data_IF_036808283067
#
_entry.id   IF_036808283067
#
_cell.length_a   1.000
_cell.length_b   1.000
_cell.length_c   1.000
_cell.angle_alpha   90.00
_cell.angle_beta   90.00
_cell.angle_gamma   90.00
#
_symmetry.space_group_name_H-M   'P 1'
#
loop_
_entity.id
_entity.type
_entity.pdbx_description
1 polymer ?
#
# COMPACT_ATOMS: atom_id res chain seq x y z
N UNK A 1 26.53 2.60 -8.42
CA UNK A 1 26.00 3.34 -7.53
C UNK A 1 24.99 2.67 -7.11
N UNK A 2 24.71 2.05 -5.80
CA UNK A 2 23.47 1.84 -5.53
C UNK A 2 22.62 1.96 -4.45
N UNK A 3 21.91 2.97 -4.18
CA UNK A 3 21.46 3.67 -3.32
C UNK A 3 21.47 2.74 -2.08
N UNK A 4 21.95 3.14 -0.58
CA UNK A 4 21.67 2.64 0.45
C UNK A 4 20.31 2.25 0.73
N UNK A 5 19.48 1.18 0.37
CA UNK A 5 17.98 0.90 1.14
C UNK A 5 18.43 0.56 2.45
N UNK A 6 18.19 0.76 3.28
CA UNK A 6 17.94 0.70 5.12
C UNK A 6 16.68 -0.01 4.77
N UNK A 7 15.51 -0.20 4.68
CA UNK A 7 14.72 -0.89 4.60
C UNK A 7 13.98 -0.53 2.64
N UNK A 8 13.38 -1.85 2.59
CA UNK A 8 12.67 -1.85 1.48
C UNK A 8 10.82 -0.80 1.98
N UNK A 9 10.43 -0.33 1.06
CA UNK A 9 8.39 0.27 1.23
C UNK A 9 7.83 -0.15 0.30
N UNK A 10 6.66 -0.66 0.24
CA UNK A 10 5.83 -0.99 -0.65
C UNK A 10 5.60 -0.69 -1.96
N UNK A 11 6.09 0.90 -2.00
CA UNK A 11 6.31 2.14 -2.98
C UNK A 11 7.40 1.50 -3.74
N UNK A 12 8.69 0.98 -3.26
CA UNK A 12 9.53 0.78 -3.89
C UNK A 12 9.28 -0.63 -4.52
N UNK A 13 9.02 -1.82 -4.05
CA UNK A 13 8.49 -3.10 -4.43
C UNK A 13 7.70 -2.74 -5.52
N UNK A 14 6.66 -1.96 -5.42
CA UNK A 14 5.85 -1.68 -6.74
C UNK A 14 6.58 -0.84 -7.78
N UNK A 15 7.47 -0.32 -7.72
CA UNK A 15 8.33 0.06 -8.84
C UNK A 15 9.34 -0.81 -9.35
N UNK A 16 10.13 -1.84 -8.31
CA UNK A 16 10.79 -2.64 -8.67
C UNK A 16 10.10 -3.48 -9.36
N UNK A 17 8.73 -4.38 -9.29
CA UNK A 17 8.09 -4.93 -9.91
C UNK A 17 7.85 -4.78 -11.57
N UNK A 18 7.85 -3.11 -11.84
CA UNK A 18 7.16 -2.59 -12.84
C UNK A 18 8.59 -3.12 -13.78
N UNK A 19 9.82 -3.08 -13.46
CA UNK A 19 10.58 -2.71 -14.22
C UNK A 19 11.74 -4.14 -14.55
N UNK A 20 11.87 -5.42 -13.66
CA UNK A 20 12.34 -6.57 -13.02
C UNK A 20 12.43 -7.13 -14.04
N UNK A 21 11.18 -7.30 -14.96
CA UNK A 21 11.22 -8.46 -15.82
C UNK A 21 12.25 -7.81 -17.27
N UNK A 22 11.71 -6.84 -17.60
CA UNK A 22 12.91 -6.47 -18.52
C UNK A 22 14.12 -5.99 -18.30
N UNK A 23 14.83 -5.56 -16.76
CA UNK A 23 15.87 -5.74 -16.51
C UNK A 23 16.91 -7.37 -16.42
N UNK A 24 16.17 -8.36 -16.58
CA UNK A 24 17.01 -9.71 -16.50
C UNK A 24 16.65 -10.35 -18.22
N UNK A 25 16.02 -9.75 -19.18
CA UNK A 25 15.99 -10.38 -19.74
C UNK A 25 17.08 -10.18 -20.66
N UNK A 26 17.82 -11.08 -20.94
CA UNK A 26 18.94 -11.37 -21.99
C UNK A 26 20.25 -11.77 -21.08
N UNK A 27 19.96 -11.67 -19.93
CA UNK A 27 20.82 -11.60 -18.84
C UNK A 27 20.87 -13.03 -18.18
N UNK A 28 19.65 -13.51 -17.97
CA UNK A 28 18.96 -14.97 -17.21
C UNK A 28 18.75 -15.92 -18.83
N UNK A 29 18.83 -17.23 -18.22
CA UNK A 29 17.89 -18.02 -18.90
C UNK A 29 16.47 -17.84 -19.33
N UNK A 30 16.25 -18.14 -20.68
CA UNK A 30 14.52 -17.87 -20.79
C UNK A 30 13.53 -18.47 -19.56
N UNK A 31 13.68 -19.42 -19.14
CA UNK A 31 13.19 -20.49 -18.00
C UNK A 31 12.99 -19.91 -16.95
N UNK A 32 14.04 -18.74 -16.46
CA UNK A 32 14.05 -18.19 -14.86
C UNK A 32 12.92 -16.60 -15.56
N UNK A 33 13.41 -16.05 -16.50
CA UNK A 33 12.81 -15.01 -17.72
C UNK A 33 10.98 -14.92 -16.97
N UNK A 34 10.80 -16.61 -17.85
CA UNK A 34 9.40 -17.06 -17.60
C UNK A 34 8.60 -17.25 -16.14
N UNK A 35 9.33 -18.03 -15.28
CA UNK A 35 9.29 -18.45 -13.83
C UNK A 35 8.93 -17.03 -13.28
N UNK A 36 9.79 -16.11 -13.59
CA UNK A 36 9.60 -14.76 -12.51
C UNK A 36 8.18 -13.92 -13.25
N UNK A 37 7.92 -13.34 -14.23
CA UNK A 37 7.25 -13.38 -15.07
C UNK A 37 5.67 -14.37 -14.67
N UNK A 38 5.69 -15.70 -14.38
CA UNK A 38 4.42 -16.57 -14.22
C UNK A 38 4.65 -16.11 -12.79
N UNK A 39 5.50 -16.05 -11.86
CA UNK A 39 5.32 -15.59 -10.13
C UNK A 39 4.53 -14.10 -9.86
N UNK A 40 5.07 -13.24 -11.31
CA UNK A 40 4.44 -11.65 -10.61
C UNK A 40 2.78 -11.14 -11.56
N UNK A 41 2.77 -12.35 -12.28
CA UNK A 41 1.34 -12.93 -12.88
C UNK A 41 0.06 -12.84 -12.17
N UNK A 42 0.96 -14.02 -11.23
CA UNK A 42 -0.09 -14.87 -10.01
C UNK A 42 -0.27 -13.68 -8.90
N UNK A 43 0.96 -13.10 -8.75
CA UNK A 43 1.08 -12.21 -7.24
C UNK A 43 0.08 -11.00 -7.89
N UNK A 44 -0.15 -10.26 -8.72
CA UNK A 44 -1.15 -9.62 -9.62
C UNK A 44 -2.38 -9.69 -9.79
N UNK A 45 -3.00 -11.29 -9.84
CA UNK A 45 -4.01 -11.37 -10.20
C UNK A 45 -4.61 -12.02 -8.89
N UNK A 46 -4.16 -12.25 -8.05
CA UNK A 46 -4.53 -12.29 -6.48
C UNK A 46 -4.83 -10.67 -5.94
N UNK A 47 -4.34 -9.72 -6.17
CA UNK A 47 -4.20 -8.67 -5.86
C UNK A 47 -5.27 -7.82 -6.60
N UNK A 48 -6.27 -7.94 -7.31
CA UNK A 48 -7.36 -7.93 -7.76
C UNK A 48 -8.60 -7.27 -7.43
N UNK A 49 -8.79 -6.56 -7.29
CA UNK A 49 -10.11 -5.82 -5.82
C UNK A 49 -11.54 -6.94 -5.96
N UNK A 50 -11.52 -7.71 -7.34
CA UNK A 50 -12.94 -8.45 -7.41
C UNK A 50 -12.20 -10.09 -8.28
N UNK A 51 -12.55 -10.79 -8.00
CA UNK A 51 -11.59 -12.07 -8.56
C UNK A 51 -13.34 -12.78 -8.66
N UNK A 52 -12.93 -13.31 -10.21
CA UNK A 52 -14.30 -13.82 -10.46
C UNK A 52 -13.52 -15.14 -10.72
N UNK A 53 -14.67 -16.33 -11.04
CA UNK A 53 -14.20 -18.16 -11.89
C UNK A 53 -12.92 -17.96 -12.25
N UNK A 54 -13.42 -16.97 -13.27
CA UNK A 54 -12.02 -16.72 -14.73
C UNK A 54 -11.01 -16.10 -14.06
N UNK A 55 -10.91 -15.36 -13.40
CA UNK A 55 -9.65 -14.95 -12.78
C UNK A 55 -9.04 -15.57 -12.00
N UNK A 56 -9.87 -16.82 -10.76
CA UNK A 56 -9.23 -17.78 -9.96
C UNK A 56 -8.41 -18.90 -11.24
N UNK A 57 -9.09 -19.17 -12.02
CA UNK A 57 -8.70 -20.24 -13.30
C UNK A 57 -7.29 -19.47 -13.97
N UNK A 58 -7.39 -18.33 -13.88
CA UNK A 58 -5.74 -17.51 -14.47
C UNK A 58 -4.89 -17.64 -13.26
N UNK A 59 -5.04 -17.45 -12.43
CA UNK A 59 -4.51 -17.58 -11.26
C UNK A 59 -3.87 -18.88 -11.16
N UNK A 60 -4.39 -19.95 -11.06
CA UNK A 60 -4.00 -21.32 -10.95
C UNK A 60 -3.12 -21.94 -12.24
N UNK A 61 -3.60 -21.21 -13.43
CA UNK A 61 -2.15 -21.36 -14.54
C UNK A 61 -1.07 -20.68 -14.49
N UNK A 62 -1.08 -19.77 -13.90
CA UNK A 62 0.03 -18.91 -13.74
C UNK A 62 0.82 -19.23 -12.61
N UNK A 63 0.06 -20.03 -11.59
CA UNK A 63 1.16 -21.00 -10.41
C UNK A 63 1.36 -22.17 -11.12
N UNK A 64 0.69 -22.33 -11.88
CA UNK A 64 1.23 -23.82 -12.73
C UNK A 64 2.53 -23.96 -13.65
N UNK A 65 2.13 -22.53 -14.45
CA UNK A 65 3.47 -21.92 -15.12
C UNK A 65 4.57 -22.02 -14.64
N UNK A 66 4.16 -21.22 -12.95
CA UNK A 66 5.45 -20.87 -12.61
C UNK A 66 5.86 -22.08 -11.57
N UNK A 67 5.52 -23.01 -11.26
CA UNK A 67 5.95 -24.26 -10.54
C UNK A 67 6.69 -25.09 -11.72
N UNK A 68 6.17 -25.07 -13.05
CA UNK A 68 6.66 -26.06 -14.42
C UNK A 68 7.89 -25.49 -14.80
N UNK A 69 8.33 -23.77 -14.90
CA UNK A 69 9.46 -23.16 -15.13
C UNK A 69 10.76 -22.56 -13.52
N UNK A 70 9.77 -22.91 -13.01
CA UNK A 70 10.95 -22.87 -11.18
C UNK A 70 11.62 -23.78 -11.50
N UNK A 71 11.72 -25.20 -11.97
CA UNK A 71 12.68 -26.02 -11.93
C UNK A 71 13.99 -25.21 -12.57
N UNK A 72 13.77 -24.23 -13.61
CA UNK A 72 15.04 -24.00 -14.06
C UNK A 72 15.96 -23.30 -12.60
N UNK A 73 15.86 -22.46 -11.93
CA UNK A 73 16.59 -22.26 -10.87
C UNK A 73 16.91 -23.17 -10.25
N UNK A 74 17.13 -24.23 -10.29
CA UNK A 74 18.74 -25.31 -10.23
C UNK A 74 19.70 -25.29 -11.01
N UNK A 75 20.95 -25.13 -10.21
CA UNK A 75 21.88 -25.94 -10.38
C UNK A 75 22.82 -26.03 -8.91
N UNK A 76 22.35 -25.53 -7.96
CA UNK A 76 23.18 -24.99 -6.88
C UNK A 76 22.61 -24.99 -5.49
N UNK A 77 21.66 -23.96 -5.31
CA UNK A 77 21.17 -23.71 -3.76
C UNK A 77 20.03 -24.37 -3.48
N UNK A 78 20.04 -25.70 -3.32
CA UNK A 78 18.62 -26.78 -3.13
C UNK A 78 18.14 -26.90 -2.16
N UNK A 79 18.80 -26.68 -0.76
CA UNK A 79 18.40 -27.01 0.86
C UNK A 79 17.02 -26.38 1.26
N UNK A 80 17.08 -25.01 0.69
CA UNK A 80 16.32 -24.07 1.86
C UNK A 80 14.67 -22.77 0.99
N UNK A 81 14.78 -23.36 0.47
CA UNK A 81 14.00 -21.90 -0.75
C UNK A 81 12.43 -22.52 -0.89
N UNK A 82 11.55 -22.73 0.15
CA UNK A 82 10.81 -23.13 0.54
C UNK A 82 10.47 -21.68 1.35
N UNK A 83 10.86 -20.66 0.51
CA UNK A 83 10.26 -18.88 0.94
C UNK A 83 8.32 -19.30 1.71
N UNK A 84 8.20 -18.90 2.66
CA UNK A 84 6.87 -19.00 3.55
C UNK A 84 5.72 -18.28 2.53
N UNK A 85 5.95 -16.98 1.53
CA UNK A 85 5.12 -16.76 0.57
C UNK A 85 4.90 -17.56 -0.51
N UNK A 86 5.52 -18.26 -0.86
CA UNK A 86 5.78 -19.06 -2.28
C UNK A 86 4.75 -20.18 -1.83
N UNK A 87 4.85 -20.67 -0.36
CA UNK A 87 4.12 -21.98 -0.34
C UNK A 87 2.95 -21.43 -0.21
N UNK A 88 2.35 -20.34 0.93
CA UNK A 88 1.36 -19.69 0.89
C UNK A 88 0.32 -19.54 -0.65
N UNK A 89 0.84 -19.58 -1.30
CA UNK A 89 0.10 -19.31 -2.52
C UNK A 89 -0.61 -20.17 -3.44
N UNK A 90 -0.21 -21.71 -3.00
CA UNK A 90 -1.16 -22.42 -3.65
C UNK A 90 -2.48 -22.80 -2.96
N UNK A 91 -2.30 -21.78 -1.71
CA UNK A 91 -4.11 -21.65 -0.38
C UNK A 91 -4.12 -20.58 -1.26
N UNK A 92 -4.37 -19.66 -2.29
CA UNK A 92 -4.78 -18.29 -2.46
C UNK A 92 -5.80 -18.51 -2.85
N UNK A 93 -6.08 -19.43 -3.66
CA UNK A 93 -7.64 -19.95 -4.36
C UNK A 93 -8.49 -20.16 -3.47
N UNK A 94 -8.14 -21.19 -2.88
CA UNK A 94 -8.84 -21.86 -1.44
C UNK A 94 -9.35 -20.31 -0.39
N UNK A 95 -8.63 -19.68 -0.19
CA UNK A 95 -8.62 -18.62 0.27
C UNK A 95 -9.59 -17.56 0.22
N UNK A 96 -9.47 -17.10 -1.24
CA UNK A 96 -10.64 -16.75 -1.97
C UNK A 96 -11.88 -16.88 -1.91
N UNK A 97 -11.77 -18.40 -2.39
CA UNK A 97 -13.21 -18.97 -2.35
C UNK A 97 -13.82 -18.86 -0.89
N UNK A 98 -13.29 -19.07 0.11
CA UNK A 98 -13.41 -19.09 1.16
C UNK A 98 -14.06 -17.91 2.24
N UNK A 99 -13.56 -16.81 1.68
CA UNK A 99 -13.23 -15.73 2.47
C UNK A 99 -13.36 -13.91 1.64
N UNK A 100 -13.14 -14.67 0.34
CA UNK A 100 -13.31 -13.10 -0.75
C UNK A 100 -12.08 -12.85 -1.08
N UNK A 101 -11.48 -11.49 -2.03
CA UNK A 101 -10.77 -10.89 -1.75
C UNK A 101 -9.58 -10.63 -1.07
N UNK A 102 -9.00 -10.71 -1.18
CA UNK A 102 -7.72 -10.43 0.17
C UNK A 102 -7.24 -8.92 -0.18
N UNK A 103 -7.68 -7.73 -1.14
CA UNK A 103 -7.50 -6.76 -0.96
C UNK A 103 -7.71 -5.98 0.28
N UNK A 104 -8.93 -6.24 0.56
CA UNK A 104 -10.20 -5.70 2.03
C UNK A 104 -9.40 -5.30 2.81
N UNK A 105 -8.12 -6.46 3.28
CA UNK A 105 -8.26 -6.74 5.27
C UNK A 105 -6.55 -6.79 4.94
N UNK A 106 -5.27 -5.86 4.10
CA UNK A 106 -4.17 -5.25 4.71
C UNK A 106 -3.98 -4.85 5.87
N UNK A 107 -2.88 -5.77 6.76
CA UNK A 107 -2.44 -4.52 7.48
C UNK A 107 -1.77 -3.32 7.28
N UNK A 108 -1.55 -2.92 6.46
CA UNK A 108 -1.29 -1.34 6.03
C UNK A 108 -2.61 -0.64 6.64
N UNK A 109 -4.08 -1.15 7.14
CA UNK A 109 -5.03 -0.24 6.74
C UNK A 109 -4.45 0.17 8.36
N UNK A 110 -4.58 -0.92 9.27
CA UNK A 110 -4.02 -1.06 10.27
C UNK A 110 -2.73 -0.26 11.26
N UNK A 111 -1.86 -0.78 9.67
CA UNK A 111 -0.22 0.22 10.28
C UNK A 111 -0.76 1.65 9.60
N UNK A 112 -1.60 2.42 8.80
CA UNK A 112 -1.73 3.09 8.53
C UNK A 112 -2.30 4.30 9.51
N UNK A 113 -3.20 3.69 10.40
CA UNK A 113 -3.88 4.41 11.42
C UNK A 113 -2.88 4.47 12.79
N UNK A 114 -2.24 3.01 12.97
CA UNK A 114 -0.76 3.07 13.84
C UNK A 114 0.09 3.90 13.71
N UNK A 115 0.24 4.99 12.26
CA UNK A 115 1.08 5.90 12.11
C UNK A 115 0.34 7.12 12.84
N UNK A 116 -0.67 7.60 12.55
CA UNK A 116 -1.23 8.68 12.50
C UNK A 116 -1.43 8.24 14.34
N UNK A 117 -1.97 7.32 15.04
CA UNK A 117 -2.52 7.37 15.90
C UNK A 117 -1.48 7.03 17.03
N UNK A 118 -0.56 6.39 16.70
CA UNK A 118 0.86 6.70 17.91
C UNK A 118 2.33 7.40 17.05
N UNK A 119 2.80 6.58 15.99
CA UNK A 119 3.65 7.14 15.50
C UNK A 119 4.04 8.58 15.48
N UNK A 120 3.21 8.97 14.79
CA UNK A 120 3.08 10.72 14.91
C UNK A 120 3.05 11.60 15.66
N UNK A 121 1.87 11.17 16.84
CA UNK A 121 2.05 11.48 17.99
C UNK A 121 3.48 11.71 18.97
N UNK A 122 4.21 10.40 19.26
CA UNK A 122 4.83 9.77 19.82
C UNK A 122 6.34 10.85 19.16
N UNK A 123 6.16 10.90 17.99
CA UNK A 123 7.40 11.73 17.38
C UNK A 123 7.29 13.39 17.48
N UNK A 124 5.81 13.86 17.80
CA UNK A 124 5.99 15.37 18.28
C UNK A 124 5.76 15.42 19.73
N UNK A 125 6.09 14.23 20.51
CA UNK A 125 6.26 14.53 22.10
C UNK A 125 7.71 14.86 22.31
N UNK A 126 7.72 15.08 23.09
CA UNK A 126 9.19 15.87 24.16
C UNK A 126 9.85 14.03 24.61
N UNK A 127 9.34 12.93 24.23
CA UNK A 127 9.94 12.10 24.84
C UNK A 127 9.84 11.59 26.10
N UNK A 128 9.46 12.52 27.03
CA UNK A 128 9.10 12.31 28.48
C UNK A 128 8.25 12.38 29.12
N UNK A 129 7.58 11.14 29.17
CA UNK A 129 6.33 10.87 29.58
C UNK A 129 5.06 10.89 28.70
N UNK A 130 5.63 10.39 27.90
CA UNK A 130 5.11 10.94 26.09
C UNK A 130 3.51 10.30 26.32
N UNK A 131 3.35 9.20 27.13
CA UNK A 131 2.03 8.52 26.58
C UNK A 131 0.83 9.94 27.20
N UNK A 132 1.12 10.51 27.80
CA UNK A 132 0.03 11.33 27.97
C UNK A 132 -0.04 12.88 26.90
N UNK A 133 1.14 12.84 26.64
CA UNK A 133 1.44 14.09 25.57
C UNK A 133 0.95 13.39 24.47
N UNK A 134 1.12 12.00 23.84
CA UNK A 134 0.16 11.61 23.09
C UNK A 134 -1.61 11.56 22.69
N UNK A 135 -1.79 11.18 24.01
CA UNK A 135 -3.21 11.25 24.10
C UNK A 135 -3.80 12.75 24.09
N UNK A 136 -3.48 13.56 24.83
CA UNK A 136 -3.55 15.32 24.40
C UNK A 136 -3.87 16.01 23.40
N UNK A 137 -2.35 15.16 22.60
CA UNK A 137 -2.57 15.88 20.62
C UNK A 137 -3.42 15.09 20.37
N UNK A 138 -3.93 13.41 20.46
CA UNK A 138 -5.35 12.68 19.51
C UNK A 138 -6.60 13.75 20.05
N UNK A 139 -6.58 13.72 21.09
CA UNK A 139 -7.44 14.30 21.60
C UNK A 139 -7.68 15.58 21.05
N UNK A 140 -6.81 16.41 20.83
CA UNK A 140 -6.84 17.92 20.23
C UNK A 140 -7.41 18.04 18.66
N UNK A 141 -6.61 16.90 17.76
CA UNK A 141 -6.65 16.73 16.79
C UNK A 141 -8.30 16.44 16.62
N UNK A 142 -8.20 15.28 17.53
CA UNK A 142 -10.06 14.98 16.96
C UNK A 142 -10.97 16.75 17.11
N UNK A 143 -10.36 17.16 18.01
CA UNK A 143 -11.68 17.80 18.27
C UNK A 143 -11.40 19.02 17.18
N UNK A 144 -10.61 19.80 17.36
CA UNK A 144 -10.12 20.18 15.44
C UNK A 144 -10.92 19.69 14.45
N UNK A 145 -10.96 18.53 14.46
CA UNK A 145 -11.44 17.69 13.44
C UNK A 145 -13.40 17.79 13.18
N UNK A 146 -13.54 17.74 14.46
CA UNK A 146 -14.75 18.24 15.03
C UNK A 146 -15.98 19.24 14.65
N UNK A 147 -14.82 20.22 15.14
CA UNK A 147 -14.86 21.77 14.64
C UNK A 147 -14.68 22.22 13.53
N UNK A 148 -13.65 21.86 12.61
CA UNK A 148 -13.58 21.92 11.47
C UNK A 148 -15.09 21.68 10.39
N UNK A 149 -15.84 20.46 11.09
CA UNK A 149 -16.68 19.78 9.82
C UNK A 149 -18.23 20.96 10.65
N UNK A 150 -17.98 21.07 11.81
CA UNK A 150 -19.52 21.94 12.14
C UNK A 150 -19.27 23.31 11.55
N UNK A 151 -18.19 23.80 11.67
CA UNK A 151 -17.73 25.48 11.22
C UNK A 151 -18.37 24.82 9.47
N UNK A 152 -17.62 24.24 8.83
CA UNK A 152 -18.46 23.96 7.64
C UNK A 152 -19.68 23.71 7.21
N UNK A 153 -20.36 22.83 7.82
CA UNK A 153 -21.71 22.94 7.77
C UNK A 153 -22.80 23.81 8.28
N UNK A 154 -22.13 25.04 8.98
CA UNK A 154 -22.31 25.80 9.07
C UNK A 154 -22.22 27.38 8.25
N UNK A 155 -21.40 26.91 7.01
CA UNK A 155 -21.12 28.25 5.92
C UNK A 155 -19.65 28.76 6.30
N UNK A 156 -19.27 28.51 7.72
CA UNK A 156 -18.36 29.37 8.30
C UNK A 156 -16.53 29.58 7.61
N UNK A 157 -16.69 28.23 6.76
CA UNK A 157 -15.21 27.84 6.77
C UNK A 157 -15.93 28.06 4.89
N UNK A 158 -16.63 28.38 4.25
CA UNK A 158 -17.13 28.73 2.45
C UNK A 158 -16.39 30.33 2.16
N UNK A 159 -16.43 30.98 2.62
CA UNK A 159 -15.61 32.33 2.58
C UNK A 159 -14.15 32.48 2.46
N UNK A 160 -13.08 32.64 1.62
CA UNK A 160 -11.80 33.29 2.41
C UNK A 160 -12.16 34.42 2.93
N UNK A 161 -12.00 34.87 4.04
CA UNK A 161 -11.97 36.03 5.07
C UNK A 161 -11.66 37.46 3.79
N UNK A 162 -10.67 36.86 3.61
CA UNK A 162 -10.17 37.98 2.07
C UNK A 162 -11.03 38.67 0.66
N UNK A 163 -12.25 37.72 0.61
CA UNK A 163 -13.25 38.24 -0.69
C UNK A 163 -13.83 38.99 0.14
N UNK A 164 -14.52 38.67 1.58
CA UNK A 164 -15.31 39.61 2.47
C UNK A 164 -15.29 40.96 2.59
N UNK A 165 -13.31 41.18 2.74
CA UNK A 165 -13.22 42.33 3.35
C UNK A 165 -12.51 42.83 1.55
N UNK A 166 -12.61 42.26 0.41
CA UNK A 166 -12.61 43.16 -0.87
C UNK A 166 -13.93 43.11 -1.23
N UNK A 167 -14.95 42.55 -0.94
CA UNK A 167 -16.21 43.26 -1.29
C UNK A 167 -16.68 44.51 -0.64
N UNK A 168 -16.14 44.62 0.74
CA UNK A 168 -16.58 45.22 1.53
C UNK A 168 -16.10 47.10 1.14
N UNK A 169 -14.76 46.78 0.58
CA UNK A 169 -13.58 48.00 0.29
C UNK A 169 -14.38 48.64 -1.14
N UNK A 170 -15.00 47.53 -1.75
CA UNK A 170 -15.24 47.33 -3.39
C UNK A 170 -16.45 48.42 -3.21
N UNK A 171 -17.35 48.37 -2.19
CA UNK A 171 -18.20 49.13 -2.13
C UNK A 171 -18.18 50.66 -1.52
N UNK A 172 -17.17 50.60 -0.60
CA UNK A 172 -17.14 52.07 -0.64
C UNK A 172 -16.48 53.46 -1.42
N UNK A 173 -15.62 52.48 -2.57
CA UNK A 173 -15.44 53.80 -3.75
C UNK A 173 -16.41 53.49 -4.88
N UNK A 174 -17.67 53.35 -4.36
CA UNK A 174 -18.14 53.88 -5.23
C UNK A 174 -19.19 55.33 -4.41
N UNK A 175 -18.44 56.38 -4.31
CA UNK A 175 -19.00 57.59 -4.40
C UNK A 175 -18.91 58.44 -5.29
#
# INVERSE_FOLDING_TARGET
QGHHFKQWTGVNSKGLIKVYIAAIEGYVPQPIVWASWAFLKSCYLVQCDILTEDTLNMIQDALDCFHHYHKAFRPEIMAMFSLPRQHSMKCYTDLTCLFGAPNGLCLSITESKDIKAVKEPYWRSNHHNALGQMLLTKQCVDKLARSCVDCHEHGMLDRPCVSAVLCTLSRSNKI
#
